data_IF_338797110444
#
_entry.id   IF_338797110444
#
_cell.length_a   1.000
_cell.length_b   1.000
_cell.length_c   1.000
_cell.angle_alpha   90.00
_cell.angle_beta   90.00
_cell.angle_gamma   90.00
#
_symmetry.space_group_name_H-M   'P 1'
#
loop_
_entity.id
_entity.type
_entity.pdbx_description
1 polymer ?
#
# COMPACT_ATOMS: atom_id res chain seq x y z
N UNK A 1 -36.27 -15.05 31.10
CA UNK A 1 -35.62 -15.69 29.91
C UNK A 1 -36.11 -14.59 29.01
N UNK A 2 -35.40 -13.72 28.74
CA UNK A 2 -35.66 -12.73 27.85
C UNK A 2 -35.35 -13.03 26.19
N UNK A 3 -36.57 -13.16 25.27
CA UNK A 3 -36.56 -13.40 23.82
C UNK A 3 -36.07 -12.20 23.22
N UNK A 4 -34.74 -12.19 22.88
CA UNK A 4 -33.97 -11.32 22.15
C UNK A 4 -34.65 -10.87 20.46
N UNK A 5 -35.28 -9.92 20.48
CA UNK A 5 -35.98 -10.06 18.81
C UNK A 5 -35.04 -9.70 17.70
N UNK A 6 -35.31 -10.65 16.49
CA UNK A 6 -34.13 -10.97 15.11
C UNK A 6 -34.25 -9.64 14.77
N UNK A 7 -35.00 -8.66 15.05
CA UNK A 7 -35.20 -7.57 14.21
C UNK A 7 -34.50 -6.75 13.91
N UNK A 8 -34.15 -6.51 15.43
CA UNK A 8 -32.64 -5.24 15.58
C UNK A 8 -31.45 -5.15 15.11
N UNK A 9 -30.95 -6.73 14.70
CA UNK A 9 -29.74 -7.20 13.82
C UNK A 9 -29.68 -6.55 13.22
N UNK A 10 -30.55 -6.19 12.04
CA UNK A 10 -30.40 -6.09 10.55
C UNK A 10 -30.14 -4.51 10.32
N UNK A 11 -30.67 -3.70 11.60
CA UNK A 11 -30.45 -2.46 11.05
C UNK A 11 -29.18 -1.60 11.72
N UNK A 12 -28.41 -2.19 12.64
CA UNK A 12 -27.04 -1.66 13.09
C UNK A 12 -26.36 -2.03 11.93
N UNK A 13 -26.17 -3.24 11.34
CA UNK A 13 -26.12 -3.71 10.58
C UNK A 13 -25.70 -2.48 8.98
N UNK A 14 -26.59 -1.83 8.60
CA UNK A 14 -27.16 -1.15 8.08
C UNK A 14 -26.79 0.46 8.17
N UNK A 15 -27.23 0.80 9.74
CA UNK A 15 -26.02 1.89 10.37
C UNK A 15 -24.85 2.31 10.22
N UNK A 16 -24.33 1.27 10.28
CA UNK A 16 -22.84 1.10 10.04
C UNK A 16 -22.41 1.14 8.36
N UNK A 17 -22.54 0.26 7.39
CA UNK A 17 -23.11 0.41 6.02
C UNK A 17 -23.27 1.92 5.81
N UNK A 18 -24.51 2.75 6.40
CA UNK A 18 -24.57 3.67 5.83
C UNK A 18 -23.38 4.45 6.30
N UNK A 19 -22.99 4.59 7.41
CA UNK A 19 -22.03 5.28 8.03
C UNK A 19 -20.31 5.41 7.27
N UNK A 20 -20.07 3.69 7.16
CA UNK A 20 -18.69 4.19 5.93
C UNK A 20 -19.30 4.68 4.73
N UNK A 21 -20.44 4.58 3.76
CA UNK A 21 -20.49 4.87 2.73
C UNK A 21 -20.46 6.40 2.63
N UNK A 22 -20.75 7.31 3.77
CA UNK A 22 -20.71 8.58 3.69
C UNK A 22 -19.46 9.20 4.24
N UNK A 23 -18.81 8.44 4.98
CA UNK A 23 -17.72 9.13 5.63
C UNK A 23 -16.93 8.76 4.97
N UNK A 24 -16.81 7.25 3.55
CA UNK A 24 -15.33 7.08 2.46
C UNK A 24 -16.37 6.45 1.13
N UNK A 25 -17.06 7.77 0.40
CA UNK A 25 -17.23 7.75 -0.63
C UNK A 25 -15.95 7.16 -1.78
N UNK A 26 -15.94 6.29 -2.25
CA UNK A 26 -15.00 5.92 -2.99
C UNK A 26 -13.65 4.92 -2.70
N UNK A 27 -13.66 4.74 -1.60
CA UNK A 27 -12.80 3.50 -0.51
C UNK A 27 -13.76 2.18 -0.32
N UNK A 28 -15.34 2.55 -0.07
CA UNK A 28 -15.99 1.24 0.08
C UNK A 28 -16.49 0.99 -0.77
N UNK A 29 -17.38 -0.38 -0.60
CA UNK A 29 -18.61 -1.02 -1.09
C UNK A 29 -18.74 -1.97 -0.67
N UNK A 30 -20.38 -2.20 -0.58
CA UNK A 30 -20.92 -3.37 0.13
C UNK A 30 -21.52 -4.14 -0.83
N UNK A 31 -22.05 -5.40 -0.91
CA UNK A 31 -22.78 -6.41 -1.62
C UNK A 31 -23.50 -7.32 -0.44
N UNK A 32 -25.02 -7.56 -0.66
CA UNK A 32 -25.56 -8.59 0.11
C UNK A 32 -25.58 -9.71 -0.85
N UNK A 33 -25.77 -11.14 -0.29
CA UNK A 33 -25.86 -12.30 -1.19
C UNK A 33 -26.19 -13.15 -0.41
N UNK A 34 -27.42 -14.20 -0.06
CA UNK A 34 -28.26 -15.01 0.49
C UNK A 34 -27.46 -14.96 1.82
N UNK A 35 -28.35 -13.59 2.64
CA UNK A 35 -28.36 -13.27 3.66
C UNK A 35 -26.75 -12.72 4.16
N UNK A 36 -25.57 -13.39 3.88
CA UNK A 36 -24.70 -12.40 4.36
C UNK A 36 -24.64 -11.00 3.23
N UNK A 37 -23.60 -10.16 4.07
CA UNK A 37 -23.26 -9.02 3.46
C UNK A 37 -21.77 -9.03 3.87
N UNK A 38 -21.09 -8.99 2.93
CA UNK A 38 -19.45 -8.21 2.52
C UNK A 38 -19.09 -7.17 2.06
N UNK A 39 -18.37 -6.90 2.74
CA UNK A 39 -17.74 -5.12 2.35
C UNK A 39 -16.29 -5.17 1.91
N UNK A 40 -15.80 -4.68 1.29
CA UNK A 40 -14.83 -4.24 0.59
C UNK A 40 -14.43 -3.22 0.83
N UNK A 41 -13.40 -2.64 1.83
CA UNK A 41 -12.65 -1.18 2.08
C UNK A 41 -11.35 -1.64 1.54
N UNK A 42 -10.77 -0.15 1.11
CA UNK A 42 -8.92 0.31 0.30
C UNK A 42 -8.88 0.94 1.35
N UNK A 43 -7.32 0.29 2.54
CA UNK A 43 -7.41 1.28 3.34
C UNK A 43 -6.32 1.67 2.57
N UNK A 44 -5.95 3.17 2.89
CA UNK A 44 -4.68 4.09 2.71
C UNK A 44 -4.47 5.13 3.42
N UNK A 45 -2.96 5.68 3.53
CA UNK A 45 -2.77 6.62 4.77
C UNK A 45 -3.11 8.21 4.26
N UNK A 46 -3.63 8.66 5.54
CA UNK A 46 -4.90 9.75 5.61
C UNK A 46 -5.76 9.34 5.70
N UNK A 47 -6.49 10.80 6.59
CA UNK A 47 -7.96 11.13 6.77
C UNK A 47 -8.89 11.51 5.62
N UNK A 48 -10.17 11.04 5.40
CA UNK A 48 -10.46 11.67 3.50
C UNK A 48 -10.92 12.79 3.27
N UNK A 49 -10.24 13.12 2.56
CA UNK A 49 -10.25 14.46 0.94
C UNK A 49 -8.78 15.01 0.81
N UNK A 50 -7.81 14.52 1.63
CA UNK A 50 -5.96 14.84 1.05
C UNK A 50 -5.93 13.78 0.80
N UNK A 51 -5.82 13.78 -0.82
CA UNK A 51 -4.77 13.05 -1.76
C UNK A 51 -3.32 13.58 -1.52
N UNK A 52 -3.12 13.02 -0.11
CA UNK A 52 -1.62 12.53 -0.22
C UNK A 52 -1.09 12.12 -1.61
N UNK A 53 -0.26 12.68 -2.70
CA UNK A 53 0.11 12.81 -3.87
C UNK A 53 0.84 11.11 -3.92
N UNK A 54 1.82 10.63 -2.54
CA UNK A 54 2.53 9.43 -2.55
C UNK A 54 2.27 8.73 -1.96
N UNK A 55 0.95 7.63 -1.94
CA UNK A 55 0.12 6.32 -1.48
C UNK A 55 1.24 5.70 -1.40
N UNK A 56 2.34 5.25 -0.40
CA UNK A 56 3.14 4.28 -0.39
C UNK A 56 2.75 2.79 0.23
N UNK A 57 2.03 3.07 1.25
CA UNK A 57 0.92 1.94 1.74
C UNK A 57 -0.70 2.08 1.10
N UNK A 58 -0.80 0.63 1.12
CA UNK A 58 -2.62 0.45 0.90
C UNK A 58 -2.22 -1.38 0.74
N UNK A 59 -4.18 -1.26 1.28
CA UNK A 59 -4.17 -2.39 1.20
C UNK A 59 -5.82 -2.50 1.67
N UNK A 60 -6.08 -3.89 0.63
CA UNK A 60 -7.69 -4.18 0.46
C UNK A 60 -8.25 -4.61 2.21
N UNK A 61 -9.52 -4.39 2.70
CA UNK A 61 -10.32 -5.50 3.79
C UNK A 61 -11.51 -5.80 3.38
N UNK A 62 -11.61 -7.10 2.93
CA UNK A 62 -12.83 -7.69 2.65
C UNK A 62 -13.06 -8.07 4.24
N UNK A 63 -14.35 -7.52 4.86
CA UNK A 63 -15.40 -8.17 5.90
C UNK A 63 -16.59 -8.63 5.69
N UNK A 64 -17.15 -10.08 6.21
CA UNK A 64 -18.60 -10.99 5.98
C UNK A 64 -19.18 -10.78 7.27
N UNK A 65 -20.13 -9.96 7.24
CA UNK A 65 -20.98 -10.09 8.15
C UNK A 65 -22.04 -11.07 7.91
N UNK A 66 -22.68 -12.30 8.99
CA UNK A 66 -23.61 -13.19 8.41
C UNK A 66 -24.94 -12.50 9.05
N UNK A 67 -26.27 -13.29 9.02
CA UNK A 67 -27.46 -12.23 9.45
C UNK A 67 -27.42 -11.72 11.06
N UNK A 68 -26.56 -12.65 11.75
CA UNK A 68 -26.42 -13.10 13.17
C UNK A 68 -25.50 -11.66 14.00
N UNK A 69 -24.66 -11.50 13.01
CA UNK A 69 -23.96 -9.95 12.94
C UNK A 69 -25.06 -8.72 13.71
N UNK A 70 -24.79 -7.74 15.01
CA UNK A 70 -23.15 -8.20 15.67
C UNK A 70 -23.29 -9.25 16.92
N UNK A 71 -24.13 -10.24 17.28
CA UNK A 71 -23.95 -11.33 17.96
C UNK A 71 -23.43 -11.90 17.55
N UNK A 72 -22.68 -12.21 16.60
CA UNK A 72 -21.86 -13.01 16.16
C UNK A 72 -20.56 -12.30 15.04
N UNK A 73 -18.77 -12.53 15.93
CA UNK A 73 -18.44 -11.88 14.82
C UNK A 73 -18.16 -11.89 13.84
N UNK A 74 -18.46 -10.27 12.71
CA UNK A 74 -17.62 -10.75 11.32
C UNK A 74 -16.24 -11.22 11.45
N UNK A 75 -15.87 -12.31 9.91
CA UNK A 75 -14.85 -12.30 9.45
C UNK A 75 -14.33 -11.07 8.39
N UNK A 76 -13.03 -11.60 8.52
CA UNK A 76 -11.75 -10.74 8.17
C UNK A 76 -10.80 -11.37 7.57
N UNK A 77 -10.26 -10.18 6.63
CA UNK A 77 -9.23 -10.93 5.15
C UNK A 77 -8.70 -9.93 4.62
N UNK A 78 -7.20 -9.73 4.29
CA UNK A 78 -6.47 -8.68 4.01
C UNK A 78 -5.97 -9.27 2.84
N UNK A 79 -5.71 -8.33 1.67
CA UNK A 79 -5.33 -9.13 0.64
C UNK A 79 -5.08 -7.66 -0.18
N UNK A 80 -4.15 -7.60 -1.23
CA UNK A 80 -3.77 -6.42 -2.31
C UNK A 80 -3.20 -5.90 -1.70
N UNK A 81 -2.07 -5.86 -0.73
CA UNK A 81 -1.45 -5.31 0.08
C UNK A 81 -0.01 -4.69 -0.86
N UNK A 82 -0.04 -3.48 -0.31
CA UNK A 82 1.82 -2.91 -0.90
C UNK A 82 2.05 -2.26 0.47
N UNK A 83 3.58 -2.16 0.68
CA UNK A 83 4.26 -1.44 1.30
C UNK A 83 4.24 -1.74 2.74
N UNK A 84 3.38 -3.09 2.59
CA UNK A 84 3.32 -3.42 4.20
C UNK A 84 4.17 -4.86 3.87
N UNK A 85 5.24 -5.42 4.85
CA UNK A 85 6.38 -6.43 4.95
C UNK A 85 5.12 -7.81 5.95
N UNK A 86 5.00 -8.94 5.67
CA UNK A 86 4.12 -9.88 5.90
C UNK A 86 4.23 -9.94 7.39
N UNK A 87 5.77 -9.38 8.26
CA UNK A 87 5.41 -9.76 9.93
C UNK A 87 4.40 -8.59 10.18
N UNK A 88 4.09 -7.84 9.34
CA UNK A 88 2.97 -6.54 9.86
C UNK A 88 1.67 -6.37 9.72
N UNK A 89 1.66 -7.40 7.97
CA UNK A 89 0.52 -8.24 8.03
C UNK A 89 0.17 -8.59 9.08
N UNK A 90 1.26 -9.68 9.31
CA UNK A 90 0.39 -10.53 10.17
C UNK A 90 -0.09 -10.20 11.96
N UNK A 91 0.82 -8.75 12.22
CA UNK A 91 0.93 -8.20 13.32
C UNK A 91 -0.68 -7.49 13.66
N UNK A 92 -0.74 -6.77 11.94
CA UNK A 92 -2.32 -5.98 11.72
C UNK A 92 -3.61 -7.40 12.28
N UNK A 93 -3.59 -8.61 11.06
CA UNK A 93 -4.34 -9.56 11.10
C UNK A 93 -4.71 -9.69 12.89
N UNK A 94 -3.37 -10.19 13.45
CA UNK A 94 -3.87 -10.44 14.94
C UNK A 94 -4.53 -9.50 15.79
N UNK A 95 -4.27 -8.31 15.29
CA UNK A 95 -4.48 -6.98 16.27
C UNK A 95 -5.91 -6.47 15.72
N UNK A 96 -6.52 -6.67 14.93
CA UNK A 96 -8.01 -6.40 14.38
C UNK A 96 -8.89 -7.69 14.72
N UNK A 97 -8.34 -8.82 14.70
CA UNK A 97 -8.83 -9.92 15.34
C UNK A 97 -9.37 -10.09 16.94
N UNK A 98 -8.33 -9.59 17.87
CA UNK A 98 -8.49 -9.20 19.22
C UNK A 98 -9.80 -8.09 19.37
N UNK A 99 -9.41 -7.22 18.49
CA UNK A 99 -10.44 -5.63 18.48
C UNK A 99 -11.58 -6.73 18.22
N UNK A 100 -12.06 -7.60 17.77
CA UNK A 100 -13.38 -8.16 16.70
C UNK A 100 -13.23 -8.64 18.23
N UNK A 101 -12.71 -9.60 19.06
CA UNK A 101 -13.31 -10.94 19.69
C UNK A 101 -13.75 -9.64 20.93
N UNK A 102 -13.05 -8.56 21.07
CA UNK A 102 -13.54 -7.42 22.68
C UNK A 102 -14.72 -6.97 22.50
N UNK A 103 -15.03 -6.73 20.95
CA UNK A 103 -16.33 -6.18 20.49
C UNK A 103 -17.58 -7.05 19.94
N UNK A 104 -17.56 -8.17 20.68
CA UNK A 104 -18.03 -9.31 20.23
C UNK A 104 -20.11 -9.06 20.97
N UNK A 105 -20.75 -8.83 20.19
CA UNK A 105 -22.06 -8.51 20.64
C UNK A 105 -22.84 -6.67 20.17
N UNK A 106 -21.62 -6.38 20.03
CA UNK A 106 -21.09 -4.94 19.38
C UNK A 106 -21.21 -4.50 18.13
N UNK A 107 -21.40 -3.65 17.32
CA UNK A 107 -21.02 -2.91 16.21
C UNK A 107 -19.33 -2.33 15.92
N UNK A 108 -18.90 -3.22 15.22
CA UNK A 108 -17.38 -2.78 15.27
C UNK A 108 -16.92 -2.41 13.88
N UNK A 109 -17.43 -2.57 12.85
CA UNK A 109 -16.69 -2.37 11.34
C UNK A 109 -16.32 -1.08 11.61
N UNK A 110 -16.68 0.03 12.22
CA UNK A 110 -16.29 1.57 11.84
C UNK A 110 -14.50 1.54 12.57
N UNK A 111 -14.81 0.69 13.73
CA UNK A 111 -13.33 0.68 14.34
C UNK A 111 -12.13 -0.26 13.73
N UNK A 112 -12.58 -1.31 13.09
CA UNK A 112 -11.77 -2.28 12.30
C UNK A 112 -10.89 -1.29 11.24
N UNK A 113 -12.02 -0.24 10.45
CA UNK A 113 -11.31 0.34 9.68
C UNK A 113 -10.56 1.78 10.36
N UNK A 114 -11.36 2.25 11.25
CA UNK A 114 -10.19 2.99 11.89
C UNK A 114 -8.44 2.75 12.34
N UNK A 115 -8.78 1.65 12.93
CA UNK A 115 -7.43 1.16 13.33
C UNK A 115 -6.93 1.13 12.39
N UNK A 116 -7.02 0.28 10.96
CA UNK A 116 -6.31 0.05 10.07
C UNK A 116 -5.58 1.26 9.52
N UNK A 117 -6.35 2.29 9.47
CA UNK A 117 -5.73 3.80 9.05
C UNK A 117 -4.75 4.26 9.75
N UNK A 118 -5.44 3.95 11.36
CA UNK A 118 -4.02 4.66 12.36
C UNK A 118 -3.06 3.74 12.01
N UNK A 119 -2.99 2.24 12.15
CA UNK A 119 -1.67 1.37 11.80
C UNK A 119 -0.76 1.75 11.24
N UNK A 120 -1.22 2.00 9.58
CA UNK A 120 -0.41 2.91 8.31
C UNK A 120 -0.20 4.47 8.50
N UNK A 121 -0.76 4.92 9.54
CA UNK A 121 -0.92 6.21 9.03
C UNK A 121 0.23 7.09 8.65
N UNK A 122 1.36 6.88 9.13
CA UNK A 122 3.59 7.67 9.09
C UNK A 122 3.33 7.09 7.80
N UNK A 123 2.58 6.21 6.85
CA UNK A 123 3.22 5.93 5.40
C UNK A 123 4.54 5.45 5.09
N UNK A 124 5.13 5.16 5.67
CA UNK A 124 6.69 4.75 5.81
C UNK A 124 6.14 2.77 5.40
N UNK A 125 6.87 2.41 4.28
CA UNK A 125 6.76 1.23 3.96
C UNK A 125 7.70 0.01 4.86
N UNK A 126 7.04 -0.73 5.58
CA UNK A 126 7.76 -1.91 6.30
C UNK A 126 8.58 -3.24 5.62
N UNK A 127 8.45 -2.67 4.14
CA UNK A 127 9.21 -3.56 3.54
C UNK A 127 10.46 -3.43 3.11
N UNK A 128 11.57 -3.77 2.76
CA UNK A 128 13.21 -3.23 2.43
C UNK A 128 13.23 -2.91 1.38
N UNK A 129 14.10 -1.52 0.85
CA UNK A 129 14.53 -1.45 -0.43
C UNK A 129 15.08 -2.56 -0.90
N UNK A 130 14.62 -2.76 -2.49
CA UNK A 130 15.03 -3.94 -3.39
C UNK A 130 16.81 -3.54 -3.63
N UNK A 131 17.12 -2.57 -3.56
CA UNK A 131 18.51 -2.22 -3.56
C UNK A 131 19.61 -2.89 -2.05
N UNK A 132 19.35 -2.09 -1.68
CA UNK A 132 20.41 -2.34 -0.40
C UNK A 132 19.45 -3.52 0.99
N UNK A 133 18.72 -3.75 0.87
CA UNK A 133 17.94 -4.47 1.80
C UNK A 133 17.17 -4.19 2.71
N UNK A 134 17.97 -3.01 3.38
CA UNK A 134 17.33 -2.03 4.05
C UNK A 134 16.43 -1.38 4.19
N UNK A 135 15.51 -1.44 5.70
CA UNK A 135 14.47 -0.60 6.05
C UNK A 135 13.98 0.99 5.49
N UNK A 136 13.12 0.99 5.50
CA UNK A 136 12.86 3.12 5.49
C UNK A 136 12.41 3.64 6.74
N UNK A 137 13.77 4.33 7.11
CA UNK A 137 12.98 5.19 8.44
C UNK A 137 12.40 6.61 8.06
N UNK A 138 11.82 7.33 6.80
CA UNK A 138 11.00 8.86 6.54
C UNK A 138 10.50 8.46 5.12
N UNK A 139 9.21 8.47 4.79
CA UNK A 139 8.77 8.56 3.77
C UNK A 139 9.65 9.41 2.55
N UNK A 140 10.18 10.31 2.96
CA UNK A 140 11.21 11.29 2.21
C UNK A 140 12.29 10.92 1.95
N UNK A 141 12.54 9.12 2.13
CA UNK A 141 13.70 8.96 1.90
C UNK A 141 12.90 7.58 0.50
N UNK A 142 11.70 7.59 0.09
CA UNK A 142 11.24 6.51 -0.27
C UNK A 142 11.24 7.01 -1.79
N UNK A 143 11.55 6.04 -2.96
CA UNK A 143 11.35 6.30 -4.31
C UNK A 143 10.24 4.92 -4.32
N UNK A 144 9.05 5.11 -4.79
CA UNK A 144 7.82 3.98 -5.13
C UNK A 144 8.02 3.95 -6.52
N UNK A 145 8.08 2.97 -7.53
CA UNK A 145 7.73 2.82 -8.71
C UNK A 145 5.79 2.89 -8.63
N UNK A 146 5.12 3.09 -10.18
CA UNK A 146 3.69 2.37 -10.05
C UNK A 146 3.31 0.81 -9.30
N UNK A 147 4.14 -0.07 -10.00
CA UNK A 147 3.98 -1.25 -9.62
C UNK A 147 4.03 -1.96 -7.96
N UNK A 148 4.86 -0.38 -7.32
CA UNK A 148 4.82 -0.91 -5.77
C UNK A 148 6.31 -1.36 -5.27
N UNK A 149 6.99 -1.04 -6.46
CA UNK A 149 8.57 -1.58 -5.80
C UNK A 149 9.41 -0.09 -5.45
N UNK A 150 10.08 -0.33 -4.17
CA UNK A 150 10.40 0.63 -2.82
C UNK A 150 11.83 0.21 -2.86
N UNK A 151 12.18 1.58 -3.34
CA UNK A 151 13.50 2.32 -3.40
C UNK A 151 14.12 3.44 -2.03
N UNK A 152 15.33 3.57 -1.93
CA UNK A 152 16.15 4.33 -1.15
C UNK A 152 16.02 5.71 -1.97
N UNK A 153 15.72 6.70 -1.71
CA UNK A 153 15.77 7.66 -3.18
C UNK A 153 17.34 7.36 -3.24
N UNK A 154 18.70 7.35 -2.33
CA UNK A 154 20.10 7.43 -2.89
C UNK A 154 19.84 6.01 -3.16
N UNK A 155 19.43 4.83 -3.41
CA UNK A 155 19.73 3.51 -3.69
C UNK A 155 19.18 3.89 -5.21
N UNK A 156 18.36 4.13 -5.77
CA UNK A 156 17.62 4.32 -6.98
C UNK A 156 18.51 5.43 -7.77
N UNK A 157 19.13 6.27 -7.17
CA UNK A 157 19.66 7.54 -7.79
C UNK A 157 21.55 6.92 -8.31
N UNK A 158 22.02 6.72 -7.25
CA UNK A 158 23.05 5.85 -8.05
C UNK A 158 22.87 4.26 -9.00
N UNK A 159 21.49 3.75 -8.98
CA UNK A 159 21.28 2.74 -10.21
C UNK A 159 21.14 3.61 -11.50
N UNK A 160 20.64 4.90 -11.02
CA UNK A 160 19.86 5.99 -12.81
C UNK A 160 22.30 6.29 -12.85
N UNK A 161 22.55 6.62 -12.27
CA UNK A 161 23.96 7.37 -12.48
C UNK A 161 24.60 5.74 -13.50
N UNK A 162 24.57 4.73 -12.53
CA UNK A 162 25.78 3.40 -13.21
C UNK A 162 25.15 3.18 -14.34
N UNK A 163 23.56 3.28 -14.84
CA UNK A 163 23.03 2.84 -15.91
C UNK A 163 22.86 3.80 -16.99
N UNK A 164 23.21 5.33 -16.28
CA UNK A 164 23.86 6.48 -17.62
C UNK A 164 25.29 6.23 -18.05
N UNK A 165 26.24 6.01 -17.33
CA UNK A 165 27.61 5.84 -17.20
C UNK A 165 28.20 4.16 -18.65
N UNK A 166 27.34 3.40 -17.97
CA UNK A 166 27.31 1.98 -18.66
C UNK A 166 26.67 2.49 -20.02
N UNK A 167 25.64 3.13 -19.85
CA UNK A 167 25.34 3.18 -21.54
C UNK A 167 25.84 4.28 -22.40
N UNK A 168 27.34 5.55 -21.21
CA UNK A 168 27.73 6.34 -22.21
C UNK A 168 29.10 5.58 -22.93
N UNK A 169 29.54 4.50 -22.35
CA UNK A 169 30.84 3.64 -22.08
C UNK A 169 29.83 2.66 -24.08
N UNK A 170 28.87 2.11 -23.98
CA UNK A 170 28.42 1.54 -25.28
C UNK A 170 28.29 2.05 -25.81
N UNK A 171 27.65 3.45 -26.33
CA UNK A 171 27.69 4.25 -27.30
C UNK A 171 29.17 4.59 -27.58
N UNK A 172 30.33 4.86 -26.93
CA UNK A 172 31.50 5.05 -27.47
C UNK A 172 32.29 3.85 -28.02
N UNK A 173 32.11 2.65 -27.50
CA UNK A 173 32.43 1.30 -28.34
C UNK A 173 31.64 1.37 -29.51
N UNK A 174 30.01 1.53 -29.45
CA UNK A 174 29.86 1.41 -30.85
C UNK A 174 30.02 2.51 -31.86
N UNK A 175 30.20 3.65 -31.47
CA UNK A 175 31.34 4.93 -32.16
C UNK A 175 32.58 4.55 -32.51
N UNK A 176 33.18 3.72 -32.08
CA UNK A 176 34.48 3.59 -32.07
C UNK A 176 34.80 2.12 -33.49
N UNK A 177 33.38 1.18 -33.43
CA UNK A 177 33.16 0.41 -34.60
C UNK A 177 32.37 0.65 -35.46
N UNK A 178 31.63 1.87 -35.38
CA UNK A 178 30.78 2.04 -36.21
C UNK A 178 30.53 3.39 -36.52
N UNK A 179 30.90 4.64 -37.06
CA UNK A 179 31.10 6.31 -36.73
C UNK A 179 29.71 6.68 -37.17
N UNK A 180 28.90 6.08 -37.97
CA UNK A 180 27.83 6.14 -38.60
C UNK A 180 26.78 5.53 -37.84
N UNK A 181 26.74 5.00 -36.58
CA UNK A 181 25.66 3.89 -35.69
C UNK A 181 24.86 4.84 -35.29
N UNK A 182 23.32 5.06 -34.94
CA UNK A 182 22.53 4.94 -34.66
C UNK A 182 22.26 5.02 -33.02
N UNK A 183 22.41 6.22 -32.64
CA UNK A 183 22.37 6.68 -30.97
C UNK A 183 20.79 5.81 -30.40
N UNK A 184 21.33 5.29 -29.81
CA UNK A 184 20.54 4.26 -28.93
C UNK A 184 19.78 5.61 -27.39
N UNK A 185 18.73 5.69 -26.71
CA UNK A 185 18.40 6.58 -26.28
C UNK A 185 18.94 5.28 -24.53
N UNK A 186 19.22 6.45 -23.80
CA UNK A 186 19.79 5.67 -22.17
C UNK A 186 18.27 4.75 -21.84
N UNK A 187 18.02 3.84 -21.32
CA UNK A 187 16.71 3.14 -20.85
C UNK A 187 17.34 2.69 -19.81
N UNK A 188 16.20 2.69 -18.50
CA UNK A 188 16.14 2.31 -17.26
C UNK A 188 15.11 1.63 -16.68
N UNK A 189 15.16 0.42 -17.04
CA UNK A 189 14.48 -1.16 -16.51
C UNK A 189 14.11 -0.44 -15.13
N UNK A 190 13.27 -0.79 -14.35
CA UNK A 190 13.21 -1.11 -13.03
C UNK A 190 13.91 -2.08 -12.74
N UNK A 191 14.71 -2.14 -11.18
CA UNK A 191 15.58 -3.01 -11.34
C UNK A 191 14.67 -4.08 -10.88
N UNK A 192 13.51 -4.19 -10.28
CA UNK A 192 12.74 -5.34 -9.69
C UNK A 192 11.88 -6.13 -11.03
N UNK A 193 11.07 -5.68 -11.41
CA UNK A 193 10.41 -6.12 -13.06
C UNK A 193 11.02 -6.13 -13.77
N UNK A 194 11.79 -4.99 -14.48
CA UNK A 194 12.45 -4.77 -15.50
C UNK A 194 11.61 -4.40 -16.78
N UNK A 195 9.94 -4.34 -16.41
CA UNK A 195 9.22 -4.28 -17.62
C UNK A 195 8.71 -2.90 -17.20
N UNK A 196 8.79 -2.72 -16.27
CA UNK A 196 8.78 -0.54 -16.60
C UNK A 196 9.99 0.32 -16.71
N UNK A 197 9.97 1.03 -17.55
CA UNK A 197 11.01 2.10 -17.76
C UNK A 197 11.33 3.29 -16.66
N UNK A 198 11.96 3.72 -15.80
CA UNK A 198 11.66 4.26 -14.88
C UNK A 198 12.49 6.19 -15.75
N UNK A 199 12.24 6.88 -15.15
CA UNK A 199 12.00 8.49 -15.89
C UNK A 199 13.59 8.55 -14.87
N UNK A 200 14.20 9.46 -15.93
CA UNK A 200 16.06 9.60 -15.55
C UNK A 200 15.70 11.02 -14.41
N UNK A 201 16.06 10.54 -13.07
CA UNK A 201 15.80 12.34 -12.52
C UNK A 201 17.56 12.43 -11.67
N UNK A 202 17.57 14.01 -12.56
CA UNK A 202 19.04 14.06 -12.18
C UNK A 202 19.09 14.71 -10.34
N UNK A 203 18.07 15.42 -9.80
CA UNK A 203 18.02 15.25 -8.60
C UNK A 203 18.76 14.09 -7.50
N UNK A 204 17.75 12.79 -7.42
CA UNK A 204 18.33 11.57 -7.36
C UNK A 204 19.54 11.19 -7.35
N UNK A 205 20.50 11.43 -8.68
CA UNK A 205 21.60 11.41 -8.96
C UNK A 205 22.63 11.88 -8.26
N UNK A 206 21.75 12.98 -8.10
CA UNK A 206 22.73 14.52 -6.88
C UNK A 206 22.66 14.06 -6.06
N UNK A 207 21.76 13.82 -5.11
CA UNK A 207 21.50 13.08 -3.65
C UNK A 207 22.26 11.77 -3.51
N UNK A 208 22.38 10.82 -4.27
CA UNK A 208 22.92 10.08 -4.28
C UNK A 208 24.58 10.40 -3.76
N UNK A 209 24.97 11.15 -4.75
CA UNK A 209 26.48 11.59 -4.87
C UNK A 209 26.73 12.18 -3.36
N UNK A 210 25.64 12.94 -2.65
CA UNK A 210 26.16 14.00 -1.55
C UNK A 210 25.66 13.01 -0.34
N UNK A 211 25.33 12.09 -0.16
CA UNK A 211 25.32 10.96 0.93
C UNK A 211 26.62 9.98 1.06
N UNK A 212 27.57 9.85 -0.61
CA UNK A 212 28.90 9.86 0.07
C UNK A 212 30.15 9.87 0.45
N UNK A 213 29.70 11.54 0.33
CA UNK A 213 30.28 12.59 1.38
C UNK A 213 30.78 12.50 2.49
N UNK A 214 29.68 11.96 3.29
CA UNK A 214 29.54 11.92 4.88
C UNK A 214 29.41 10.63 5.90
#
# INVERSE_FOLDING_TARGET
METRNPTNNSSCLLDEITLLRETYPGEFSASSNLGTTTLSFLISPGVGFTVSSNKLIDFKIQITCNPEYPATSPNLTIYEIHGLADRDVRRLTVLLNELIAERKGDPVLFDIIDFSREFIANNVPTVNCAICLCGFAQESDVYCTPEFHYFHNTCIGEYMHHREKEHKQELAELREKDPYCKLVPLRLPCPVCRVEELPYSESLVQLAHQKQHL
#
